data_IF_737257731636
#
_entry.id   IF_737257731636
#
_cell.length_a   1.000
_cell.length_b   1.000
_cell.length_c   1.000
_cell.angle_alpha   90.00
_cell.angle_beta   90.00
_cell.angle_gamma   90.00
#
_symmetry.space_group_name_H-M   'P 1'
#
loop_
_entity.id
_entity.type
_entity.pdbx_description
1 polymer ?
#
# COMPACT_ATOMS: atom_id res chain seq x y z
N UNK A 1 -5.83 8.87 -8.92
CA UNK A 1 -6.98 10.29 -9.68
C UNK A 1 -6.39 11.68 -8.77
N UNK A 2 -7.45 12.58 -9.13
CA UNK A 2 -7.14 13.83 -8.83
C UNK A 2 -7.22 13.60 -7.13
N UNK A 3 -7.86 12.71 -6.87
CA UNK A 3 -8.56 12.33 -5.22
C UNK A 3 -7.84 11.02 -4.72
N UNK A 4 -7.05 10.92 -4.96
CA UNK A 4 -6.38 9.05 -4.44
C UNK A 4 -5.71 9.34 -3.26
N UNK A 5 -5.14 10.63 -3.23
CA UNK A 5 -4.27 10.78 -1.39
C UNK A 5 -3.12 9.47 -1.48
N UNK A 6 -2.47 9.60 -2.36
CA UNK A 6 -1.09 8.42 -1.97
C UNK A 6 -0.67 8.79 -0.76
N UNK A 7 0.12 8.41 0.09
CA UNK A 7 0.67 8.51 1.33
C UNK A 7 1.52 7.85 1.41
N UNK A 8 1.86 6.34 1.57
CA UNK A 8 3.38 5.62 2.12
C UNK A 8 3.44 5.36 0.65
N UNK A 9 4.71 4.89 0.87
CA UNK A 9 5.18 4.28 -0.71
C UNK A 9 6.47 3.58 0.07
N UNK A 10 6.39 2.54 -1.17
CA UNK A 10 7.55 1.65 -0.89
C UNK A 10 7.60 1.07 -2.79
N UNK A 11 9.10 0.64 -3.11
CA UNK A 11 9.49 0.37 -4.19
C UNK A 11 10.12 -1.37 -4.05
N UNK A 12 9.59 -2.48 -4.93
CA UNK A 12 10.02 -4.01 -4.82
C UNK A 12 10.10 -4.20 -6.82
N UNK A 13 11.20 -4.42 -6.51
CA UNK A 13 11.84 -4.85 -8.18
C UNK A 13 11.12 -4.12 -9.08
N UNK A 14 11.53 -3.16 -9.01
CA UNK A 14 11.27 -1.52 -9.76
C UNK A 14 9.69 -1.05 -10.12
N UNK A 15 8.99 -2.20 -9.33
CA UNK A 15 7.70 -1.76 -9.03
C UNK A 15 6.91 -0.61 -8.11
N UNK A 16 6.25 0.23 -7.88
CA UNK A 16 5.81 1.16 -7.14
C UNK A 16 4.60 0.75 -6.10
N UNK A 17 4.61 0.85 -5.14
CA UNK A 17 3.34 -0.30 -4.16
C UNK A 17 3.09 1.37 -3.60
N UNK A 18 2.00 2.11 -3.19
CA UNK A 18 1.79 2.83 -2.28
C UNK A 18 0.21 2.71 -1.69
N UNK A 19 -0.46 3.63 -0.49
CA UNK A 19 -1.73 3.57 -0.42
C UNK A 19 -2.27 4.71 -0.57
N UNK A 20 -3.69 4.75 -0.73
CA UNK A 20 -4.57 5.49 -1.35
C UNK A 20 -5.43 5.96 0.21
N UNK A 21 -5.30 7.04 0.89
CA UNK A 21 -5.10 7.30 2.29
C UNK A 21 -6.62 7.81 2.95
N UNK A 22 -7.34 8.81 1.45
CA UNK A 22 -8.27 9.29 1.88
C UNK A 22 -9.85 8.12 1.57
N UNK A 23 -9.26 6.88 1.05
CA UNK A 23 -10.35 6.00 0.25
C UNK A 23 -10.55 5.33 1.44
N UNK A 24 -12.11 4.96 1.75
CA UNK A 24 -12.29 3.68 2.62
C UNK A 24 -13.17 2.76 2.02
N UNK A 25 -12.96 1.69 2.00
CA UNK A 25 -11.47 1.05 2.50
C UNK A 25 -10.24 1.26 1.67
N UNK A 26 -8.88 1.88 2.69
CA UNK A 26 -8.16 2.26 2.08
C UNK A 26 -7.60 1.63 0.65
N UNK A 27 -7.05 1.93 -0.64
CA UNK A 27 -6.67 0.87 -1.21
C UNK A 27 -4.72 0.92 -1.05
N UNK A 28 -4.27 -0.68 -1.39
CA UNK A 28 -3.07 -0.57 -1.69
C UNK A 28 -2.86 -1.10 -3.36
N UNK A 29 -1.87 0.10 -3.79
CA UNK A 29 -1.83 -0.12 -5.34
C UNK A 29 0.00 -0.21 -5.61
N UNK A 30 -0.58 -1.20 -7.29
CA UNK A 30 0.67 -1.50 -7.76
C UNK A 30 0.68 -0.69 -8.33
N UNK A 31 1.82 -0.05 -8.88
CA UNK A 31 2.18 0.63 -10.02
C UNK A 31 3.57 0.54 -10.91
N UNK A 32 3.07 -0.28 -11.99
CA UNK A 32 4.22 -0.44 -13.00
C UNK A 32 4.58 0.67 -13.91
N UNK A 33 5.48 0.78 -13.56
CA UNK A 33 6.14 2.38 -14.75
C UNK A 33 6.71 2.24 -15.34
N UNK A 34 7.52 0.57 -16.21
CA UNK A 34 7.33 0.68 -17.50
C UNK A 34 6.20 0.25 -18.26
N UNK A 35 4.91 -0.54 -17.88
CA UNK A 35 3.71 -0.68 -18.62
C UNK A 35 2.65 0.82 -18.39
N UNK A 36 3.03 1.76 -17.32
CA UNK A 36 2.08 2.31 -16.48
C UNK A 36 0.86 1.75 -16.73
N UNK A 37 0.96 0.47 -15.70
CA UNK A 37 -0.59 0.08 -15.18
C UNK A 37 -0.52 0.05 -13.76
N UNK A 38 -1.84 0.18 -13.79
CA UNK A 38 -2.48 -0.22 -12.48
C UNK A 38 -2.96 -1.29 -12.10
N UNK A 39 -2.76 -1.56 -10.77
CA UNK A 39 -3.68 -2.81 -9.68
C UNK A 39 -3.70 -2.72 -8.45
N UNK A 40 -5.24 -2.25 -7.94
CA UNK A 40 -5.69 -2.14 -7.09
C UNK A 40 -6.52 -2.73 -5.97
N UNK A 41 -5.92 -3.05 -4.52
CA UNK A 41 -6.57 -3.57 -3.52
C UNK A 41 -7.47 -2.69 -2.65
N UNK A 42 -8.50 -3.41 -2.11
CA UNK A 42 -8.48 -2.80 -0.83
C UNK A 42 -8.53 -3.67 0.38
N UNK A 43 -7.71 -2.77 1.04
CA UNK A 43 -7.05 -3.62 2.64
C UNK A 43 -8.16 -4.24 3.27
N UNK A 44 -7.92 -5.52 3.72
CA UNK A 44 -8.94 -5.85 4.46
C UNK A 44 -9.35 -5.47 5.75
N UNK A 45 -8.54 -4.69 6.50
CA UNK A 45 -8.96 -4.06 7.44
C UNK A 45 -9.55 -3.12 8.06
N UNK A 46 -10.01 -2.43 6.44
CA UNK A 46 -11.10 -1.34 6.23
C UNK A 46 -11.10 0.05 7.51
N UNK A 47 -10.42 0.09 8.75
CA UNK A 47 -10.42 1.23 9.58
C UNK A 47 -9.45 1.41 9.77
N UNK A 48 -7.94 1.13 9.35
CA UNK A 48 -6.16 1.69 9.46
C UNK A 48 -5.99 2.66 8.57
N UNK A 49 -5.42 4.03 9.11
CA UNK A 49 -4.54 4.46 8.76
C UNK A 49 -2.94 4.20 8.26
N UNK A 50 -2.83 3.67 6.81
CA UNK A 50 -1.62 3.24 6.59
C UNK A 50 -0.94 4.87 6.66
N UNK A 51 0.39 4.79 7.78
CA UNK A 51 1.41 6.17 7.99
C UNK A 51 2.48 5.35 7.41
N UNK A 52 2.95 4.21 7.35
CA UNK A 52 4.42 3.69 7.08
C UNK A 52 4.39 2.33 6.50
N UNK A 53 4.70 2.00 5.50
CA UNK A 53 5.51 0.86 4.56
C UNK A 53 7.13 0.75 4.80
N UNK A 54 7.41 -0.78 4.94
CA UNK A 54 8.72 -1.31 4.96
C UNK A 54 8.83 -2.65 3.84
N UNK A 55 9.69 -2.55 2.90
CA UNK A 55 10.17 -3.52 2.38
C UNK A 55 10.31 -5.09 3.30
N UNK A 56 10.21 -5.76 3.14
CA UNK A 56 10.65 -7.39 4.04
C UNK A 56 12.12 -7.35 3.36
N UNK A 57 12.77 -8.73 4.12
CA UNK A 57 13.95 -9.43 3.49
C UNK A 57 13.80 -9.99 2.54
N UNK A 58 12.03 -10.65 2.28
CA UNK A 58 11.58 -11.58 1.78
C UNK A 58 10.63 -10.90 0.58
N UNK A 59 10.62 -9.64 0.41
CA UNK A 59 10.17 -8.51 -0.87
C UNK A 59 8.84 -8.53 -0.65
N UNK A 60 8.10 -8.56 1.12
CA UNK A 60 6.89 -8.44 1.24
C UNK A 60 6.97 -7.06 1.58
N UNK A 61 5.51 -6.47 1.69
CA UNK A 61 5.40 -5.06 2.78
C UNK A 61 4.68 -5.18 3.72
N UNK A 62 5.35 -4.57 5.01
CA UNK A 62 4.94 -4.46 6.13
C UNK A 62 4.13 -2.72 6.20
N UNK A 63 2.83 -2.90 7.18
CA UNK A 63 2.34 -1.63 6.87
C UNK A 63 2.04 -1.38 8.26
N UNK A 64 2.39 -0.33 8.86
CA UNK A 64 1.82 0.50 10.49
C UNK A 64 0.49 1.04 9.94
N UNK A 65 -0.54 0.58 10.98
CA UNK A 65 -1.75 0.91 10.61
C UNK A 65 -2.22 1.90 12.07
N UNK A 66 -1.87 3.25 12.39
CA UNK A 66 -2.26 3.83 13.94
C UNK A 66 -3.15 4.39 14.30
N UNK A 67 -4.34 4.08 13.69
CA UNK A 67 -5.63 4.14 14.05
C UNK A 67 -6.14 3.00 14.44
N UNK A 68 -5.80 1.89 14.25
CA UNK A 68 -6.20 0.56 14.39
C UNK A 68 -5.25 -0.39 15.35
N UNK A 69 -4.20 0.10 15.71
CA UNK A 69 -3.08 0.05 16.77
C UNK A 69 -2.42 -1.62 16.03
N UNK A 70 -2.34 -1.97 14.46
CA UNK A 70 -2.19 -2.88 14.30
C UNK A 70 -1.40 -2.80 13.34
N UNK A 71 -0.25 -4.00 12.97
CA UNK A 71 0.77 -4.40 11.55
C UNK A 71 0.31 -4.91 10.83
N UNK A 72 0.27 -4.66 9.48
CA UNK A 72 -0.49 -5.60 8.54
C UNK A 72 1.06 -6.30 7.91
N UNK A 73 0.92 -7.31 7.38
CA UNK A 73 1.65 -7.63 6.14
C UNK A 73 0.99 -8.04 4.96
N UNK A 74 1.81 -7.33 3.83
CA UNK A 74 0.95 -7.87 2.49
C UNK A 74 1.87 -8.75 1.94
N UNK A 75 1.50 -9.72 1.72
CA UNK A 75 2.41 -10.99 0.78
C UNK A 75 2.59 -10.89 -0.59
N UNK A 76 3.86 -10.81 -1.07
CA UNK A 76 3.95 -11.04 -2.81
C UNK A 76 4.39 -11.98 -3.17
N UNK A 77 3.82 -13.00 -4.19
CA UNK A 77 4.05 -13.87 -4.59
C UNK A 77 4.38 -13.77 -6.22
#
# INVERSE_FOLDING_TARGET
GPDSHPYALVVIDDIIWYNESAMRPDALVRFDPETEVFQSWAMPSGIGINRRMWVTKDKNILTQQTSSNRIGIVRIE
#
